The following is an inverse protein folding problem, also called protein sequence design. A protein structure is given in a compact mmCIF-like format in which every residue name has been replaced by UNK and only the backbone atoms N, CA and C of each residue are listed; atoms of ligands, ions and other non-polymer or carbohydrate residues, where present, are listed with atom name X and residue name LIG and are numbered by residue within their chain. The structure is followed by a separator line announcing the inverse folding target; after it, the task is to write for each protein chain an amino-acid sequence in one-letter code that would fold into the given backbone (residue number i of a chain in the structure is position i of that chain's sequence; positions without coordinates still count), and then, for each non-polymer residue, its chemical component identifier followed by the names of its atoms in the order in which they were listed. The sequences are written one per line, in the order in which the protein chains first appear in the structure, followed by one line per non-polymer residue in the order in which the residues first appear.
data_IF_521542432988
#
_entry.id   IF_521542432988
#
_cell.length_a   1.000
_cell.length_b   1.000
_cell.length_c   1.000
_cell.angle_alpha   90.00
_cell.angle_beta   90.00
_cell.angle_gamma   90.00
#
_symmetry.space_group_name_H-M   'P 1'
#
loop_
_entity.id
_entity.type
_entity.pdbx_description
1 polymer ?
#
# COMPACT_ATOMS: atom_id res chain seq x y z
N UNK A 1 3.10 -30.99 -18.34
CA UNK A 1 2.69 -32.10 -17.98
C UNK A 1 1.20 -30.94 -17.92
N UNK A 2 0.20 -31.85 -17.80
CA UNK A 2 -1.04 -31.01 -17.18
C UNK A 2 -0.83 -30.65 -16.09
N UNK A 3 -0.92 -29.32 -15.63
CA UNK A 3 -0.81 -28.62 -14.43
C UNK A 3 -2.29 -29.20 -13.79
N UNK A 4 -1.47 -29.28 -12.29
CA UNK A 4 -2.01 -30.22 -11.12
C UNK A 4 -3.24 -29.33 -10.94
N UNK A 5 -4.79 -29.23 -11.27
CA UNK A 5 -4.90 -27.92 -11.10
C UNK A 5 -5.64 -27.77 -9.12
N UNK A 6 -4.76 -28.06 -8.54
CA UNK A 6 -4.37 -27.82 -7.35
C UNK A 6 -3.21 -27.21 -6.84
N UNK A 7 -2.53 -26.65 -7.95
CA UNK A 7 -1.11 -25.91 -8.04
C UNK A 7 -1.35 -24.68 -7.87
N UNK A 8 -0.84 -23.67 -7.23
CA UNK A 8 -1.09 -22.47 -6.55
C UNK A 8 -1.03 -21.67 -8.58
N UNK A 9 -1.90 -21.04 -8.34
CA UNK A 9 -1.75 -19.77 -10.16
C UNK A 9 -1.61 -18.70 -9.66
N UNK A 10 -1.25 -17.66 -10.60
CA UNK A 10 -1.49 -16.44 -10.98
C UNK A 10 -2.60 -15.95 -11.87
N UNK A 11 -3.09 -15.59 -11.46
CA UNK A 11 -4.25 -14.79 -12.56
C UNK A 11 -3.93 -14.22 -13.51
N UNK A 12 -4.44 -13.83 -14.52
CA UNK A 12 -3.92 -13.15 -15.46
C UNK A 12 -3.88 -11.46 -15.33
N UNK A 13 -4.99 -11.01 -14.57
CA UNK A 13 -5.41 -10.17 -13.83
C UNK A 13 -4.50 -9.58 -13.26
N UNK A 14 -4.38 -10.37 -12.14
CA UNK A 14 -2.98 -10.58 -10.81
C UNK A 14 -1.77 -9.86 -11.17
N UNK A 15 -1.31 -10.69 -12.70
CA UNK A 15 -0.24 -10.82 -13.04
C UNK A 15 0.13 -9.33 -13.73
N UNK A 16 -0.87 -8.86 -14.54
CA UNK A 16 -1.22 -7.69 -15.34
C UNK A 16 -1.11 -6.23 -13.93
N UNK A 17 -1.64 -6.17 -13.48
CA UNK A 17 -1.61 -5.50 -11.54
C UNK A 17 -0.24 -5.36 -11.50
N UNK A 18 0.47 -6.68 -10.94
CA UNK A 18 1.29 -6.83 -10.56
C UNK A 18 2.66 -5.70 -11.28
N UNK A 19 3.04 -6.54 -13.10
CA UNK A 19 3.53 -5.71 -13.53
C UNK A 19 3.74 -3.98 -13.39
N UNK A 20 2.24 -3.04 -13.15
CA UNK A 20 2.23 -1.75 -12.90
C UNK A 20 2.70 -1.48 -11.77
N UNK A 21 2.62 -2.57 -10.83
CA UNK A 21 3.45 -1.84 -9.33
C UNK A 21 4.85 -2.31 -9.33
N UNK A 22 5.36 -3.13 -9.85
CA UNK A 22 6.88 -3.67 -9.93
C UNK A 22 7.43 -2.71 -10.72
N UNK A 23 6.87 -2.51 -12.03
CA UNK A 23 7.28 -1.33 -12.54
C UNK A 23 7.62 0.41 -11.62
N UNK A 24 6.52 0.60 -11.00
CA UNK A 24 6.55 2.14 -10.90
C UNK A 24 7.51 1.45 -9.06
N UNK A 25 7.46 0.54 -8.53
CA UNK A 25 8.41 0.63 -6.97
C UNK A 25 9.90 0.52 -7.90
N UNK A 26 10.35 0.00 -8.62
CA UNK A 26 11.50 -0.13 -9.29
C UNK A 26 12.00 1.16 -9.42
N UNK A 27 11.04 2.00 -10.19
CA UNK A 27 11.48 3.57 -10.59
C UNK A 27 11.28 4.45 -9.50
N UNK A 28 10.61 3.96 -8.31
CA UNK A 28 10.60 5.18 -7.39
C UNK A 28 11.13 4.83 -5.80
N UNK A 29 11.11 3.57 -6.03
CA UNK A 29 11.80 3.52 -4.28
C UNK A 29 12.76 2.84 -4.74
N UNK A 30 13.35 1.85 -5.38
CA UNK A 30 14.78 0.87 -5.38
C UNK A 30 15.96 2.00 -5.36
N UNK A 31 15.68 3.18 -6.00
CA UNK A 31 16.84 4.30 -5.90
C UNK A 31 17.05 4.78 -4.57
N UNK A 32 15.90 4.69 -3.87
CA UNK A 32 15.83 4.84 -2.16
C UNK A 32 16.24 3.88 -1.59
N UNK A 33 16.58 2.84 -1.98
CA UNK A 33 17.21 1.47 -1.02
C UNK A 33 18.42 1.39 -1.41
N UNK A 34 19.03 2.37 -2.38
CA UNK A 34 20.20 2.25 -2.88
C UNK A 34 20.40 1.57 -4.07
N UNK A 35 19.77 1.28 -5.01
CA UNK A 35 19.51 0.15 -5.56
C UNK A 35 19.32 0.65 -7.41
N UNK A 36 19.92 0.39 -8.06
CA UNK A 36 19.56 0.33 -9.44
C UNK A 36 18.47 0.33 -10.10
N UNK A 37 17.55 0.74 -10.67
CA UNK A 37 16.33 0.89 -11.42
C UNK A 37 16.33 -0.74 -12.42
N UNK A 38 17.62 -0.71 -13.19
CA UNK A 38 18.25 -1.60 -14.04
C UNK A 38 17.83 -3.48 -13.28
N UNK A 39 18.47 -3.29 -12.00
CA UNK A 39 18.75 -4.47 -11.30
C UNK A 39 17.37 -5.45 -11.17
N UNK A 40 16.14 -4.32 -11.41
CA UNK A 40 14.77 -4.95 -11.45
C UNK A 40 14.84 -6.26 -12.21
N UNK A 41 15.31 -6.88 -13.20
CA UNK A 41 15.78 -7.99 -13.74
C UNK A 41 15.97 -8.92 -13.39
N UNK A 42 16.82 -8.60 -12.51
CA UNK A 42 17.79 -9.63 -11.58
C UNK A 42 16.88 -10.20 -10.61
N UNK A 43 15.86 -9.59 -9.92
CA UNK A 43 14.83 -10.13 -9.45
C UNK A 43 13.54 -10.54 -9.64
N UNK A 44 13.32 -10.45 -11.21
CA UNK A 44 11.81 -10.37 -11.71
C UNK A 44 11.07 -11.57 -11.51
N UNK A 45 11.55 -12.76 -11.45
CA UNK A 45 10.54 -13.94 -10.28
C UNK A 45 9.83 -13.52 -9.33
N UNK A 46 10.72 -13.07 -8.25
CA UNK A 46 10.54 -12.88 -7.20
C UNK A 46 9.90 -11.76 -7.11
N UNK A 47 10.25 -10.64 -7.48
CA UNK A 47 8.90 -9.52 -7.82
C UNK A 47 7.59 -9.78 -8.27
N UNK A 48 7.60 -10.24 -9.63
CA UNK A 48 6.35 -10.87 -10.01
C UNK A 48 5.60 -11.75 -9.93
N UNK A 49 6.33 -13.10 -8.79
CA UNK A 49 5.88 -14.19 -8.35
C UNK A 49 4.62 -13.13 -6.90
N UNK A 50 6.10 -12.33 -6.04
CA UNK A 50 5.26 -12.10 -4.79
C UNK A 50 3.85 -11.00 -5.04
N UNK A 51 4.54 -10.07 -5.92
CA UNK A 51 3.62 -8.69 -6.25
C UNK A 51 1.99 -9.80 -6.61
N UNK A 52 2.51 -10.47 -7.86
CA UNK A 52 1.62 -11.06 -8.43
C UNK A 52 0.02 -12.46 -7.56
N UNK A 53 0.72 -13.10 -6.40
CA UNK A 53 -0.07 -13.32 -5.45
C UNK A 53 -0.08 -12.92 -4.40
N UNK A 54 -0.08 -11.83 -4.11
CA UNK A 54 -0.86 -10.69 -3.21
C UNK A 54 -2.11 -9.90 -4.24
N UNK A 55 -1.89 -9.58 -5.36
CA UNK A 55 -2.99 -9.13 -6.09
C UNK A 55 -4.34 -10.12 -6.18
N UNK A 56 -3.21 -11.78 -6.48
CA UNK A 56 -4.16 -13.10 -6.44
C UNK A 56 -5.48 -13.11 -5.11
N UNK A 57 -4.52 -13.07 -4.27
CA UNK A 57 -5.40 -12.57 -2.62
C UNK A 57 -6.26 -11.16 -2.69
N UNK A 58 -5.96 -10.19 -2.93
CA UNK A 58 -6.40 -9.21 -3.36
C UNK A 58 -8.05 -9.36 -4.26
N UNK A 59 -7.81 -10.22 -4.92
CA UNK A 59 -8.56 -10.35 -5.96
C UNK A 59 -9.38 -11.74 -5.38
N UNK A 60 -9.51 -12.59 -4.41
CA UNK A 60 -9.79 -13.28 -3.85
C UNK A 60 -10.71 -12.79 -2.32
N UNK A 61 -10.20 -11.72 -1.67
CA UNK A 61 -10.50 -10.63 -1.06
C UNK A 61 -12.15 -9.72 -1.28
N UNK A 62 -11.83 -9.14 -2.56
CA UNK A 62 -13.29 -8.75 -3.51
C UNK A 62 -14.07 -9.91 -4.01
N UNK A 63 -13.50 -11.07 -4.02
CA UNK A 63 -14.97 -12.08 -3.82
C UNK A 63 -15.47 -12.13 -2.96
N UNK A 64 -15.07 -11.35 -1.75
CA UNK A 64 -15.52 -11.83 -0.42
C UNK A 64 -14.79 -13.39 0.40
N UNK A 65 -14.24 -13.89 -0.53
CA UNK A 65 -13.29 -15.15 0.07
C UNK A 65 -12.17 -14.41 1.40
N UNK A 66 -11.40 -15.36 1.97
CA UNK A 66 -10.78 -14.93 3.00
C UNK A 66 -9.29 -15.28 2.63
N UNK A 67 -8.32 -14.15 2.44
CA UNK A 67 -6.65 -14.29 1.68
C UNK A 67 -6.23 -15.60 2.65
N UNK A 68 -6.26 -15.02 3.90
CA UNK A 68 -5.73 -15.67 5.01
C UNK A 68 -5.72 -17.21 5.48
N UNK A 69 -6.48 -17.98 4.14
CA UNK A 69 -7.25 -19.66 4.23
C UNK A 69 -6.74 -19.91 2.94
N UNK A 70 -6.27 -19.18 1.79
CA UNK A 70 -6.30 -19.52 0.51
C UNK A 70 -5.39 -20.27 0.07
N UNK A 71 -5.08 -21.37 -0.91
CA UNK A 71 -3.84 -21.80 -0.98
C UNK A 71 -2.89 -20.89 -2.38
N UNK A 72 -2.93 -19.73 -2.50
CA UNK A 72 -1.96 -18.79 -3.00
C UNK A 72 -1.25 -18.09 -1.59
N UNK A 73 -1.89 -18.28 -0.38
CA UNK A 73 -1.02 -17.62 0.61
C UNK A 73 -0.17 -18.11 1.21
N UNK A 74 -0.35 -19.90 1.47
CA UNK A 74 0.58 -21.00 1.57
C UNK A 74 1.82 -20.80 0.50
N UNK A 75 1.89 -20.83 -0.28
CA UNK A 75 2.07 -20.97 -1.60
C UNK A 75 3.22 -19.68 -1.32
N UNK A 76 2.69 -18.39 -1.34
CA UNK A 76 3.50 -17.28 -1.33
C UNK A 76 4.52 -17.44 0.49
N UNK A 77 4.12 -17.75 1.19
CA UNK A 77 4.83 -18.18 2.16
C UNK A 77 5.97 -18.85 2.18
N UNK A 78 5.42 -20.57 1.47
CA UNK A 78 6.46 -20.90 1.03
C UNK A 78 7.63 -20.74 0.38
N UNK A 79 7.18 -20.16 -0.97
CA UNK A 79 7.80 -19.36 -1.86
C UNK A 79 9.09 -18.71 -0.87
N UNK A 80 8.56 -17.54 -0.31
CA UNK A 80 9.69 -17.01 0.46
C UNK A 80 10.38 -17.10 1.77
N UNK A 81 9.89 -18.68 2.36
CA UNK A 81 10.62 -19.67 3.39
C UNK A 81 11.50 -19.84 2.59
N UNK A 82 11.35 -20.88 1.56
CA UNK A 82 12.47 -21.64 0.56
C UNK A 82 13.88 -20.79 0.24
N UNK A 83 13.34 -19.12 0.08
CA UNK A 83 14.13 -18.57 -0.03
C UNK A 83 14.94 -17.54 1.19
N UNK A 84 14.51 -18.07 2.50
CA UNK A 84 15.04 -17.69 3.35
C UNK A 84 14.71 -15.82 3.58
N UNK A 85 13.55 -15.62 3.37
CA UNK A 85 12.61 -14.05 3.54
C UNK A 85 11.54 -14.06 3.70
N UNK A 86 10.82 -15.40 4.79
CA UNK A 86 9.82 -15.30 5.06
C UNK A 86 9.72 -14.16 6.45
N UNK A 87 11.14 -14.55 7.22
CA UNK A 87 10.84 -13.54 8.48
C UNK A 87 11.16 -12.14 7.98
N UNK A 88 11.79 -11.72 7.66
CA UNK A 88 11.77 -10.69 7.17
C UNK A 88 10.83 -9.73 6.50
N UNK A 89 9.25 -10.37 5.80
CA UNK A 89 8.27 -9.97 5.55
C UNK A 89 7.49 -10.35 5.96
N UNK A 90 7.42 -11.03 7.23
CA UNK A 90 5.91 -12.29 7.78
C UNK A 90 5.19 -10.71 8.48
N UNK A 91 5.97 -9.75 9.40
CA UNK A 91 5.02 -8.81 10.04
C UNK A 91 4.40 -7.72 9.13
N UNK A 92 4.78 -7.62 7.90
CA UNK A 92 4.39 -6.77 6.50
C UNK A 92 3.00 -8.15 5.77
N UNK A 93 3.20 -8.90 5.62
CA UNK A 93 2.07 -9.68 5.33
C UNK A 93 1.12 -9.97 6.56
N UNK A 94 1.45 -10.00 7.62
CA UNK A 94 0.10 -10.07 8.68
C UNK A 94 -0.95 -8.22 8.96
N UNK A 95 -0.19 -7.44 8.20
CA UNK A 95 -0.69 -6.28 8.40
C UNK A 95 -1.62 -6.21 7.16
N UNK A 96 -1.29 -7.02 5.65
CA UNK A 96 -1.87 -7.21 4.43
C UNK A 96 -3.64 -7.85 4.81
N UNK A 97 -3.07 -8.79 5.90
CA UNK A 97 -3.90 -9.52 6.46
C UNK A 97 -5.37 -9.00 6.96
N UNK A 98 -4.59 -7.55 7.78
CA UNK A 98 -5.59 -7.03 8.57
C UNK A 98 -6.15 -6.26 7.99
N UNK A 99 -5.56 -5.71 6.67
CA UNK A 99 -6.06 -4.88 6.15
C UNK A 99 -7.09 -5.36 4.92
N UNK A 100 -7.31 -6.51 4.26
CA UNK A 100 -8.35 -7.30 3.74
C UNK A 100 -9.13 -7.34 4.55
N UNK A 101 -9.11 -7.65 5.95
CA UNK A 101 -10.24 -7.57 7.15
C UNK A 101 -10.95 -6.56 7.29
N UNK A 102 -10.07 -5.80 7.69
CA UNK A 102 -10.97 -4.33 7.99
C UNK A 102 -11.76 -3.71 6.66
N UNK A 103 -10.89 -4.12 5.15
CA UNK A 103 -11.84 -3.30 4.58
C UNK A 103 -13.45 -4.03 4.41
N UNK A 104 -13.37 -5.57 3.60
CA UNK A 104 -14.38 -6.46 4.24
C UNK A 104 -15.53 -6.31 5.03
N UNK A 105 -14.97 -6.10 6.33
CA UNK A 105 -15.98 -5.13 7.50
C UNK A 105 -16.52 -3.95 7.39
N UNK A 106 -15.71 -3.01 6.78
CA UNK A 106 -16.05 -1.76 6.23
C UNK A 106 -17.04 -1.94 5.43
N UNK A 107 -16.84 -2.12 3.98
CA UNK A 107 -17.69 -2.67 2.56
C UNK A 107 -19.25 -3.21 3.75
N UNK A 108 -19.08 -3.92 4.38
CA UNK A 108 -20.33 -4.65 5.19
C UNK A 108 -21.00 -3.60 5.99
N UNK A 109 -20.40 -2.66 6.29
CA UNK A 109 -21.00 -2.21 7.36
C UNK A 109 -21.50 -0.38 6.67
N UNK A 110 -21.05 -0.43 5.21
CA UNK A 110 -21.19 0.70 4.42
C UNK A 110 -22.60 0.42 4.22
N UNK A 111 -22.94 -0.72 3.83
CA UNK A 111 -24.19 -1.37 3.38
C UNK A 111 -25.37 -1.01 4.17
N UNK A 112 -24.95 -0.94 5.60
CA UNK A 112 -26.23 -0.71 6.73
C UNK A 112 -26.46 1.09 6.68
N UNK A 113 -27.80 0.79 7.22
CA UNK A 113 -27.64 2.42 7.29
C UNK A 113 -26.40 3.01 8.22
N UNK A 114 -26.52 4.84 8.51
CA UNK A 114 -25.87 4.98 9.54
C UNK A 114 -26.05 4.99 11.32
N UNK A 115 -25.19 4.25 12.01
CA UNK A 115 -25.62 4.41 13.28
C UNK A 115 -25.36 5.24 14.14
N UNK A 116 -25.09 4.90 15.45
CA UNK A 116 -24.79 5.57 16.39
C UNK A 116 -23.99 6.67 16.49
N UNK A 117 -23.41 7.87 16.94
CA UNK A 117 -21.78 8.56 16.70
C UNK A 117 -21.01 7.22 17.16
N UNK A 118 -21.03 6.85 18.37
CA UNK A 118 -19.57 5.82 18.78
C UNK A 118 -19.30 4.55 17.51
N UNK A 119 -20.16 3.80 17.53
CA UNK A 119 -20.23 3.44 16.17
C UNK A 119 -19.50 3.70 14.74
N UNK A 120 -19.69 5.11 14.69
CA UNK A 120 -19.38 5.66 13.50
C UNK A 120 -18.12 6.59 13.96
N UNK A 121 -17.81 6.47 15.02
CA UNK A 121 -16.26 6.99 15.44
C UNK A 121 -15.52 5.74 15.47
N UNK A 122 -16.02 4.41 15.43
CA UNK A 122 -15.22 3.24 15.73
C UNK A 122 -14.75 2.64 13.96
N UNK A 123 -15.76 2.92 13.53
CA UNK A 123 -15.73 2.99 11.89
C UNK A 123 -14.82 4.06 11.28
N UNK A 124 -14.89 4.96 11.73
CA UNK A 124 -13.94 6.09 11.13
C UNK A 124 -12.52 5.06 11.60
N UNK A 125 -12.43 5.04 12.98
CA UNK A 125 -11.47 4.73 13.51
C UNK A 125 -10.44 3.59 12.49
N UNK A 126 -11.43 2.70 12.43
CA UNK A 126 -10.91 1.08 11.30
C UNK A 126 -10.40 1.27 9.82
N UNK A 127 -11.66 2.38 8.96
CA UNK A 127 -11.05 3.05 8.01
C UNK A 127 -9.50 4.23 7.86
N UNK A 128 -9.61 4.41 8.96
CA UNK A 128 -8.12 5.19 9.15
C UNK A 128 -7.28 4.02 9.25
N UNK A 129 -7.50 2.78 9.57
CA UNK A 129 -6.17 2.01 10.22
C UNK A 129 -6.07 1.01 8.42
N UNK A 130 -7.07 0.63 7.93
CA UNK A 130 -7.16 0.61 6.70
C UNK A 130 -6.23 1.06 5.85
N UNK A 131 -6.67 2.30 6.25
CA UNK A 131 -5.50 3.24 4.80
C UNK A 131 -4.42 3.23 4.98
N UNK A 132 -4.09 3.03 6.55
CA UNK A 132 -2.64 2.76 6.86
C UNK A 132 -1.79 1.55 6.60
N UNK A 133 -2.69 0.56 6.29
CA UNK A 133 -2.38 -0.76 6.14
C UNK A 133 -2.00 -1.15 4.60
N UNK A 134 -2.96 -0.08 3.80
CA UNK A 134 -3.81 -0.76 1.94
C UNK A 134 -2.23 -0.70 1.29
N UNK A 135 -0.92 0.19 1.42
CA UNK A 135 0.07 -0.10 0.89
C UNK A 135 0.86 -0.81 1.01
N UNK A 136 0.40 -2.50 2.13
CA UNK A 136 1.35 -3.14 2.00
C UNK A 136 2.06 -4.11 1.67
N UNK A 137 1.52 -3.89 0.50
CA UNK A 137 2.88 -4.52 -0.95
C UNK A 137 3.77 -4.06 -1.30
N UNK A 138 4.00 -2.63 -1.74
CA UNK A 138 5.02 -1.73 -1.32
C UNK A 138 6.48 -1.89 -0.91
N UNK A 139 5.81 -2.19 0.53
CA UNK A 139 6.50 -2.61 1.86
C UNK A 139 6.87 -4.23 1.97
N UNK A 140 6.09 -4.66 1.25
CA UNK A 140 6.61 -6.08 1.11
C UNK A 140 7.92 -6.37 0.27
N UNK A 141 7.51 -5.41 -0.83
CA UNK A 141 8.34 -4.99 -2.51
C UNK A 141 10.06 -4.74 -1.58
N UNK A 142 9.93 -3.73 -0.53
CA UNK A 142 10.55 -2.55 -0.56
C UNK A 142 11.99 -4.41 0.55
N UNK A 143 11.60 -4.89 1.47
CA UNK A 143 11.86 -5.83 2.26
C UNK A 143 12.31 -6.88 1.12
N UNK A 144 11.66 -7.26 0.41
CA UNK A 144 11.84 -8.52 -0.83
C UNK A 144 13.58 -8.10 -0.97
N UNK A 145 13.89 -7.27 -1.90
CA UNK A 145 14.61 -6.57 -2.71
C UNK A 145 15.77 -6.12 -1.73
N UNK A 146 15.44 -5.77 -0.35
CA UNK A 146 16.91 -5.71 0.23
C UNK A 146 16.93 -7.18 1.34
N UNK A 147 16.48 -7.81 1.25
CA UNK A 147 16.88 -9.63 1.91
C UNK A 147 17.13 -9.81 0.20
N UNK A 148 16.85 -9.89 -0.50
CA UNK A 148 17.50 -10.97 -1.86
C UNK A 148 18.92 -10.18 -2.39
N UNK A 149 19.62 -8.88 -1.60
CA UNK A 149 20.58 -8.46 -1.67
C UNK A 149 21.29 -8.46 -0.83
N UNK A 150 20.62 -9.44 0.42
CA UNK A 150 21.37 -9.21 1.59
C UNK A 150 22.23 -7.96 2.19
N UNK A 151 21.03 -7.18 2.27
CA UNK A 151 20.72 -5.85 2.78
C UNK A 151 19.87 -5.89 3.77
N UNK A 152 19.62 -5.02 4.90
CA UNK A 152 18.86 -4.76 5.96
C UNK A 152 18.00 -2.72 5.38
N UNK A 153 16.43 -3.12 5.79
CA UNK A 153 16.08 -1.65 5.55
C UNK A 153 15.79 -1.05 6.74
N UNK A 154 16.39 0.22 7.12
CA UNK A 154 16.20 0.84 7.95
C UNK A 154 15.10 1.08 8.96
N UNK A 155 14.45 1.30 10.07
CA UNK A 155 13.46 0.85 10.72
C UNK A 155 12.80 2.46 9.81
N UNK A 156 13.48 3.62 10.09
CA UNK A 156 13.05 4.83 9.97
C UNK A 156 13.29 5.60 8.59
N UNK A 157 14.10 3.82 7.42
CA UNK A 157 13.66 4.44 6.04
C UNK A 157 12.25 3.52 5.57
N UNK A 158 12.02 2.54 6.30
CA UNK A 158 10.39 2.04 6.26
C UNK A 158 9.26 2.66 6.85
N UNK A 159 9.62 3.69 7.71
CA UNK A 159 8.51 4.59 8.36
C UNK A 159 8.49 5.65 7.34
N UNK A 160 9.47 6.25 6.99
CA UNK A 160 9.29 6.97 5.73
C UNK A 160 8.82 6.58 4.60
N UNK A 161 9.07 5.52 3.90
CA UNK A 161 8.59 4.90 2.74
C UNK A 161 6.99 4.37 2.98
N UNK A 162 6.46 3.99 4.27
CA UNK A 162 5.25 3.79 4.96
C UNK A 162 4.54 5.49 5.01
N UNK A 163 5.00 6.62 5.15
CA UNK A 163 4.18 7.29 5.29
C UNK A 163 4.23 8.27 3.84
N UNK A 164 5.26 7.64 2.88
CA UNK A 164 4.76 8.08 1.26
C UNK A 164 3.78 7.94 0.68
N UNK A 165 3.79 6.34 1.18
CA UNK A 165 2.81 5.31 0.01
C UNK A 165 1.08 5.49 0.65
N UNK A 166 1.36 5.92 2.21
CA UNK A 166 -0.06 6.38 2.85
C UNK A 166 -0.49 7.68 1.97
N UNK A 167 0.02 8.51 1.96
CA UNK A 167 0.18 9.79 1.09
C UNK A 167 -0.22 9.42 -0.33
N UNK A 168 0.02 8.75 -0.94
CA UNK A 168 -0.46 8.83 -2.15
C UNK A 168 -1.79 7.24 -2.12
N UNK A 169 -1.72 6.51 -1.46
CA UNK A 169 -3.87 6.11 -1.50
C UNK A 169 -4.49 7.20 -0.86
N UNK A 170 -4.27 8.04 -0.10
CA UNK A 170 -4.83 9.02 -0.03
C UNK A 170 -5.20 9.58 -0.97
N UNK A 171 -4.56 10.50 -1.91
CA UNK A 171 -4.56 11.04 -3.01
C UNK A 171 -5.43 10.46 -4.06
N UNK A 172 -5.27 9.36 -4.49
CA UNK A 172 -5.68 7.93 -5.30
C UNK A 172 -7.26 7.72 -4.88
N UNK A 173 -7.50 8.02 -3.52
CA UNK A 173 -9.03 7.72 -2.98
C UNK A 173 -9.87 9.12 -2.94
N UNK A 174 -8.73 10.34 -3.32
CA UNK A 174 -9.46 11.32 -3.31
C UNK A 174 -9.76 11.89 -4.99
N UNK A 175 -8.94 11.27 -5.89
CA UNK A 175 -9.22 11.25 -7.27
C UNK A 175 -10.41 9.60 -7.59
N UNK A 176 -10.40 9.09 -7.11
CA UNK A 176 -11.08 8.40 -7.74
C UNK A 176 -12.88 7.70 -6.80
N UNK A 177 -12.62 8.76 -5.26
CA UNK A 177 -13.96 8.94 -4.28
C UNK A 177 -15.35 8.49 -5.51
N UNK A 178 -15.63 9.13 -6.86
CA UNK A 178 -16.72 9.16 -7.44
C UNK A 178 -17.01 7.37 -7.82
N UNK A 179 -15.95 7.22 -8.67
CA UNK A 179 -16.20 5.56 -9.07
C UNK A 179 -15.92 4.68 -7.95
N UNK A 180 -15.24 4.54 -6.83
CA UNK A 180 -15.34 3.87 -5.50
C UNK A 180 -16.17 3.56 -4.73
N UNK A 181 -17.17 4.75 -4.63
CA UNK A 181 -18.57 4.93 -4.24
C UNK A 181 -19.48 4.75 -5.01
N UNK A 182 -19.59 4.33 -6.27
CA UNK A 182 -20.44 3.68 -7.02
C UNK A 182 -19.59 2.06 -7.25
N UNK A 183 -18.48 1.65 -7.04
CA UNK A 183 -18.46 0.05 -7.13
C UNK A 183 -19.00 -0.59 -5.57
N UNK A 184 -18.81 0.51 -4.52
CA UNK A 184 -19.10 -0.09 -3.05
C UNK A 184 -17.63 -0.80 -2.60
N UNK A 185 -16.84 0.18 -3.19
CA UNK A 185 -15.10 -0.14 -2.81
C UNK A 185 -14.36 0.57 -1.20
N UNK A 186 -13.62 0.39 -0.78
CA UNK A 186 -12.91 0.65 0.04
C UNK A 186 -12.74 2.31 -0.01
N UNK A 187 -13.01 3.36 -0.03
CA UNK A 187 -12.27 4.86 -0.32
C UNK A 187 -12.33 5.82 1.52
N UNK A 188 -11.60 6.28 1.82
CA UNK A 188 -11.19 7.01 3.24
C UNK A 188 -11.82 8.15 2.88
N UNK A 189 -12.29 8.97 2.09
CA UNK A 189 -12.82 10.48 1.82
C UNK A 189 -14.24 10.01 2.51
N UNK A 190 -15.08 8.30 1.54
CA UNK A 190 -15.94 7.98 2.07
C UNK A 190 -16.26 7.77 3.56
N UNK A 191 -15.54 7.13 4.18
CA UNK A 191 -15.69 7.00 5.70
C UNK A 191 -15.62 8.67 6.40
N UNK A 192 -15.23 9.41 6.04
CA UNK A 192 -15.44 10.85 6.57
C UNK A 192 -16.33 11.42 6.07
N UNK A 193 -16.97 11.29 4.56
CA UNK A 193 -18.58 11.47 4.59
C UNK A 193 -19.28 11.08 4.91
N UNK A 194 -19.50 9.77 5.51
CA UNK A 194 -20.26 8.67 6.41
C UNK A 194 -20.20 9.58 8.05
N UNK A 195 -19.47 9.81 8.54
CA UNK A 195 -19.15 10.27 9.53
C UNK A 195 -20.04 11.48 9.81
N UNK A 196 -19.07 12.70 8.90
CA UNK A 196 -19.01 13.79 9.28
C UNK A 196 -20.31 14.64 8.15
N UNK A 197 -20.66 14.08 7.27
CA UNK A 197 -21.87 14.76 6.40
C UNK A 197 -20.90 16.13 5.50
N UNK A 198 -21.27 16.84 5.53
CA UNK A 198 -20.83 18.30 5.22
C UNK A 198 -19.48 18.49 5.73
N UNK A 199 -19.02 18.75 6.69
CA UNK A 199 -17.87 18.82 7.18
C UNK A 199 -16.73 17.84 7.33
N UNK A 200 -17.28 16.90 6.10
CA UNK A 200 -16.11 15.75 6.00
C UNK A 200 -14.67 16.16 5.21
N UNK A 201 -14.60 17.41 4.19
CA UNK A 201 -13.80 18.08 3.80
C UNK A 201 -12.98 18.88 4.77
N UNK A 202 -13.26 19.69 5.81
CA UNK A 202 -12.77 20.26 6.75
C UNK A 202 -12.06 19.43 7.68
N UNK A 203 -12.55 17.91 8.24
CA UNK A 203 -12.12 16.59 9.06
C UNK A 203 -11.02 16.55 7.92
N UNK A 204 -11.43 15.71 7.01
CA UNK A 204 -10.10 15.17 6.19
C UNK A 204 -8.88 15.92 6.51
N UNK A 205 -9.39 17.40 6.21
CA UNK A 205 -8.19 18.23 6.00
C UNK A 205 -7.20 18.20 6.75
N UNK A 206 -7.55 18.34 8.07
CA UNK A 206 -6.77 18.17 9.04
C UNK A 206 -5.96 16.86 9.44
N UNK A 207 -6.76 15.67 9.23
CA UNK A 207 -6.27 14.74 9.48
C UNK A 207 -5.25 14.69 8.21
N UNK A 208 -5.09 14.79 7.21
CA UNK A 208 -4.18 14.92 6.12
C UNK A 208 -2.77 15.73 6.21
N UNK A 209 -3.37 17.11 7.09
CA UNK A 209 -2.27 17.37 7.21
C UNK A 209 -1.04 16.85 8.40
N UNK A 210 -2.19 16.26 9.44
CA UNK A 210 -0.86 15.42 10.46
C UNK A 210 -0.13 14.53 9.86
N UNK A 211 -0.63 13.75 8.92
CA UNK A 211 0.00 12.80 7.96
C UNK A 211 1.26 13.63 7.30
N UNK A 212 0.77 14.15 6.64
CA UNK A 212 1.82 15.34 5.88
C UNK A 212 3.09 15.41 6.90
N UNK A 213 2.73 16.40 8.06
CA UNK A 213 3.69 16.75 9.06
C UNK A 213 4.62 15.27 9.15
N UNK A 214 4.05 14.00 9.96
CA UNK A 214 4.89 12.86 9.93
C UNK A 214 5.34 12.44 8.84
N UNK A 215 5.30 13.08 7.44
CA UNK A 215 5.72 12.25 7.02
C UNK A 215 7.32 13.31 6.50
N UNK A 216 6.78 14.36 6.56
CA UNK A 216 8.05 15.43 6.62
C UNK A 216 8.92 15.23 7.52
N UNK A 217 8.38 14.79 8.61
CA UNK A 217 9.17 14.32 9.93
C UNK A 217 10.51 13.05 9.49
N UNK A 218 9.54 12.22 8.49
CA UNK A 218 10.62 11.04 8.10
C UNK A 218 11.21 11.06 7.43
N UNK A 219 10.74 11.91 6.22
CA UNK A 219 11.59 12.41 5.19
C UNK A 219 12.98 12.82 5.27
N UNK A 220 13.35 13.11 6.73
CA UNK A 220 14.34 13.25 7.42
C UNK A 220 15.70 12.50 7.45
N UNK A 221 15.27 10.97 7.09
CA UNK A 221 15.66 9.66 7.07
C UNK A 221 16.95 9.92 5.55
N UNK A 222 16.35 10.51 4.67
CA UNK A 222 16.68 10.71 3.09
C UNK A 222 18.40 11.31 2.93
N UNK A 223 19.27 11.11 2.53
CA UNK A 223 20.57 11.84 1.89
C UNK A 223 19.61 13.10 0.73
N UNK A 224 20.78 13.91 0.75
CA UNK A 224 20.30 15.05 -0.14
C UNK A 224 20.09 14.90 -1.73
N UNK A 225 21.28 13.19 -2.51
CA UNK A 225 20.95 12.72 -3.28
C UNK A 225 19.33 12.40 -3.39
N UNK A 226 19.16 11.59 -2.32
CA UNK A 226 17.72 10.03 -2.37
C UNK A 226 16.92 11.80 -2.51
N UNK A 227 16.39 12.67 -1.22
CA UNK A 227 15.86 13.62 -1.58
C UNK A 227 15.28 14.22 -2.83
N UNK A 228 16.63 14.82 -3.64
CA UNK A 228 16.39 14.97 -4.76
C UNK A 228 15.68 14.97 -5.78
N UNK A 229 16.05 13.13 -5.68
CA UNK A 229 15.69 11.98 -6.54
C UNK A 229 13.80 11.79 -6.29
N UNK A 230 13.20 12.03 -4.89
CA UNK A 230 12.13 11.66 -4.53
C UNK A 230 11.51 12.59 -4.93
N UNK A 231 11.83 13.89 -5.13
CA UNK A 231 11.08 15.06 -5.09
C UNK A 231 10.60 15.52 -6.60
N UNK A 232 11.90 14.89 -7.34
CA UNK A 232 11.83 14.81 -8.88
C UNK A 232 10.92 13.92 -9.51
N UNK A 233 10.96 12.41 -9.30
CA UNK A 233 10.13 11.27 -9.06
C UNK A 233 8.35 11.94 -9.04
N UNK A 234 8.22 12.45 -7.77
CA UNK A 234 6.72 12.78 -7.68
C UNK A 234 6.36 13.93 -8.31
N UNK A 235 7.00 14.96 -8.84
CA UNK A 235 7.05 16.01 -9.95
C UNK A 235 6.40 15.56 -11.27
N UNK A 236 7.41 14.12 -11.92
CA UNK A 236 7.16 13.64 -13.14
C UNK A 236 5.64 13.18 -13.04
N UNK A 237 5.52 12.08 -11.49
CA UNK A 237 3.81 11.76 -12.03
C UNK A 237 3.00 12.69 -11.45
N UNK A 238 3.20 13.69 -11.35
CA UNK A 238 2.03 14.87 -10.90
C UNK A 238 1.79 14.49 -10.11
N UNK A 239 1.63 13.70 -8.63
CA UNK A 239 0.71 13.00 -7.88
C UNK A 239 1.75 13.81 -6.40
N UNK A 240 0.76 13.42 -5.54
CA UNK A 240 1.42 13.41 -3.98
C UNK A 240 1.22 14.20 -3.44
N UNK A 241 0.55 15.75 -3.52
CA UNK A 241 0.13 16.48 -2.84
C UNK A 241 1.27 17.90 -2.12
N UNK A 242 1.11 18.68 -1.98
CA UNK A 242 2.04 19.98 -1.97
C UNK A 242 3.18 19.50 -0.67
N UNK A 243 2.66 18.71 0.42
CA UNK A 243 4.06 18.45 1.29
C UNK A 243 4.96 17.24 0.53
N UNK A 244 4.69 16.56 -0.57
CA UNK A 244 5.46 15.98 -1.01
C UNK A 244 6.75 16.76 -2.70
N UNK A 245 5.82 17.75 -2.93
CA UNK A 245 6.04 18.51 -3.97
C UNK A 245 7.49 19.60 -3.22
N UNK A 246 8.03 20.92 -4.02
CA UNK A 246 9.43 21.00 -3.63
C UNK A 246 8.77 22.30 -2.66
N UNK A 247 7.56 22.98 -2.56
CA UNK A 247 7.50 24.13 -1.98
C UNK A 247 7.42 24.25 -0.68
N UNK A 248 7.50 22.50 -0.29
CA UNK A 248 7.68 22.58 1.34
C UNK A 248 9.13 23.16 1.62
N UNK A 249 9.78 23.33 0.66
CA UNK A 249 11.00 24.00 1.44
C UNK A 249 11.49 25.35 0.94
N UNK A 250 10.52 25.74 0.91
CA UNK A 250 10.56 27.67 0.99
C UNK A 250 9.77 28.46 2.03
N UNK A 251 9.88 28.36 3.50
CA UNK A 251 9.44 28.99 3.63
C UNK A 251 10.37 29.73 5.15
N UNK A 252 11.04 31.07 5.05
CA UNK A 252 12.00 31.55 6.01
C UNK A 252 11.61 31.68 7.30
#
# INVERSE_FOLDING_TARGET
SPTDPTEPTISARALAKARGTVEDFARSYMPLLGLPVDDVLCFADSLYFVAGSLYELDELNERGGDPSQAPAAAALRQFLAGRGLLDDVQATLDVGFEYWTLERRLIAEWKRPQGDAAHEDELLRSACRASACKSFDYSVLALLVAGLTGRTVSKEMMLFLGSCFQLVEIEDDLKDYEKDHEKGAFNIYAAFVRRYGAAAPDRLRVWIAEREKYYLEKRAVLTDEQLNFHVARNEAQGGAGPAMAPEACSGG
#
